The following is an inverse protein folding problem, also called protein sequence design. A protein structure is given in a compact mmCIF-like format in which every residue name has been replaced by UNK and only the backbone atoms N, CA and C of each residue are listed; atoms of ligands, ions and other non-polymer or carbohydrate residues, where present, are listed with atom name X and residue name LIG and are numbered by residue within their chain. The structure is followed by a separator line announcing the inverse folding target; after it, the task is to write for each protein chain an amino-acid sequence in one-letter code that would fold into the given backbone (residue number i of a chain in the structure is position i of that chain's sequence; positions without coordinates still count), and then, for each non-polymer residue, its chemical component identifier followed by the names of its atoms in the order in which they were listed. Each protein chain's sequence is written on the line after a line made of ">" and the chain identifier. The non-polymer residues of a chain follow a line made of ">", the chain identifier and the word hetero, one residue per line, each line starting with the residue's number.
data_IF_053348773650
#
_entry.id   IF_053348773650
#
_cell.length_a   1.000
_cell.length_b   1.000
_cell.length_c   1.000
_cell.angle_alpha   90.00
_cell.angle_beta   90.00
_cell.angle_gamma   90.00
#
_symmetry.space_group_name_H-M   'P 1'
#
loop_
_entity.id
_entity.type
_entity.pdbx_description
1 polymer ?
#
# COMPACT_ATOMS: atom_id res chain seq x y z
N UNK A 1 -11.97 -12.74 9.01
CA UNK A 1 -10.86 -12.53 8.18
C UNK A 1 -10.91 -11.23 7.51
N UNK A 2 -9.78 -10.72 8.59
CA UNK A 2 -8.91 -9.47 7.84
C UNK A 2 -9.07 -8.76 6.56
N UNK A 3 -9.40 -7.59 6.26
CA UNK A 3 -9.13 -7.02 4.72
C UNK A 3 -7.45 -7.45 4.13
N UNK A 4 -6.60 -7.36 5.30
CA UNK A 4 -5.18 -7.66 4.43
C UNK A 4 -4.78 -9.27 4.65
N UNK A 5 -5.53 -9.74 5.11
CA UNK A 5 -5.12 -11.89 5.05
C UNK A 5 -5.40 -12.44 3.97
N UNK A 6 -6.05 -11.25 2.99
CA UNK A 6 -6.77 -11.96 1.64
C UNK A 6 -5.71 -11.93 0.90
N UNK A 7 -4.92 -10.41 0.85
CA UNK A 7 -3.73 -9.70 0.26
C UNK A 7 -3.08 -10.48 0.57
N UNK A 8 -2.30 -10.79 1.91
CA UNK A 8 -1.47 -11.64 2.09
C UNK A 8 -1.16 -13.08 1.68
N UNK A 9 -2.18 -13.41 1.48
CA UNK A 9 -2.49 -14.67 0.74
C UNK A 9 -2.13 -14.38 -0.68
N UNK A 10 -2.18 -13.45 -1.48
CA UNK A 10 -2.17 -13.25 -2.49
C UNK A 10 -0.51 -12.79 -2.95
N UNK A 11 -0.33 -12.04 -2.20
CA UNK A 11 1.16 -11.79 -2.10
C UNK A 11 2.21 -12.60 -2.02
N UNK A 12 1.91 -13.99 -1.31
CA UNK A 12 2.75 -15.04 -0.72
C UNK A 12 2.39 -16.02 -2.47
N UNK A 13 1.56 -15.97 -3.06
CA UNK A 13 2.12 -16.22 -4.39
C UNK A 13 2.85 -16.00 -5.14
N UNK A 14 2.45 -14.36 -5.34
CA UNK A 14 3.46 -13.79 -6.34
C UNK A 14 5.04 -13.40 -5.61
N UNK A 15 5.71 -13.82 -4.42
CA UNK A 15 6.23 -14.22 -3.58
C UNK A 15 7.31 -15.43 -4.20
N UNK A 16 6.33 -16.56 -4.29
CA UNK A 16 6.85 -17.69 -5.03
C UNK A 16 7.38 -17.50 -6.65
N UNK A 17 7.01 -17.09 -7.04
CA UNK A 17 7.37 -16.45 -8.60
C UNK A 17 8.11 -15.15 -8.82
N UNK A 18 8.05 -14.34 -7.96
CA UNK A 18 9.00 -13.24 -8.31
C UNK A 18 10.31 -12.89 -7.29
N UNK A 19 10.31 -13.51 -5.95
CA UNK A 19 10.79 -13.46 -4.76
C UNK A 19 10.79 -14.57 -3.81
N UNK A 20 11.19 -15.80 -4.17
CA UNK A 20 10.85 -17.54 -3.26
C UNK A 20 12.24 -17.18 -2.34
N UNK A 21 13.59 -16.79 -2.52
CA UNK A 21 14.12 -16.89 -1.01
C UNK A 21 13.63 -15.43 0.01
N UNK A 22 12.98 -14.78 -0.21
CA UNK A 22 12.38 -14.02 0.89
C UNK A 22 11.68 -14.80 1.59
N UNK A 23 10.52 -15.55 0.47
CA UNK A 23 9.54 -16.58 1.50
C UNK A 23 9.84 -17.56 2.54
N UNK A 24 11.38 -17.78 1.81
CA UNK A 24 11.94 -19.21 3.09
C UNK A 24 12.66 -18.59 3.98
N UNK A 25 13.10 -17.79 4.45
CA UNK A 25 13.60 -16.14 5.11
C UNK A 25 12.49 -16.30 6.25
N UNK A 26 11.23 -16.18 5.75
CA UNK A 26 9.96 -15.84 6.63
C UNK A 26 9.57 -16.99 7.21
N UNK A 27 9.96 -16.94 8.53
CA UNK A 27 9.34 -18.13 9.49
C UNK A 27 7.76 -17.98 9.61
N UNK A 28 7.24 -17.07 9.44
CA UNK A 28 5.25 -16.58 9.81
C UNK A 28 4.94 -16.34 8.53
N UNK A 29 5.31 -16.90 6.62
CA UNK A 29 5.00 -15.85 6.29
C UNK A 29 3.77 -14.98 6.03
N UNK A 30 2.26 -15.82 6.19
CA UNK A 30 1.30 -14.87 6.52
C UNK A 30 0.96 -13.94 7.43
N UNK A 31 1.41 -14.10 8.31
CA UNK A 31 1.57 -13.16 9.62
C UNK A 31 2.50 -12.23 9.78
N UNK A 32 3.48 -12.38 8.81
CA UNK A 32 4.60 -11.55 8.74
C UNK A 32 4.53 -10.29 7.29
N UNK A 33 3.28 -10.96 6.74
CA UNK A 33 2.75 -10.33 5.29
C UNK A 33 1.75 -9.26 5.93
N UNK A 34 0.80 -9.92 6.51
CA UNK A 34 -0.10 -9.59 6.92
C UNK A 34 0.00 -8.45 7.89
N UNK A 35 1.00 -8.19 8.89
CA UNK A 35 1.24 -7.07 9.15
C UNK A 35 2.22 -5.99 8.41
N UNK A 36 3.16 -6.83 7.36
CA UNK A 36 3.55 -5.80 6.42
C UNK A 36 2.69 -4.95 5.80
N UNK A 37 1.42 -5.48 5.30
CA UNK A 37 0.55 -5.05 4.37
C UNK A 37 -0.53 -3.64 5.36
N UNK A 38 -0.41 -3.84 7.07
CA UNK A 38 -0.75 -3.26 7.67
C UNK A 38 0.01 -2.32 7.96
N UNK A 39 1.50 -2.30 7.70
CA UNK A 39 2.33 -1.28 8.36
C UNK A 39 2.48 -0.27 6.96
N UNK A 40 2.08 -0.70 5.78
CA UNK A 40 2.09 0.09 4.31
C UNK A 40 0.74 0.98 4.52
N UNK A 41 -0.63 0.15 4.82
CA UNK A 41 -1.95 0.70 4.91
C UNK A 41 -1.92 1.79 5.78
N UNK A 42 -1.17 1.88 6.77
CA UNK A 42 -1.14 3.04 7.63
C UNK A 42 -0.66 4.14 7.03
N UNK A 43 1.21 3.82 6.55
CA UNK A 43 1.91 4.51 5.59
C UNK A 43 0.83 5.56 4.34
N UNK A 44 0.05 4.55 4.02
CA UNK A 44 -0.72 5.15 2.75
C UNK A 44 -1.45 6.49 3.47
N UNK A 45 -2.23 5.99 4.54
CA UNK A 45 -3.20 7.01 5.07
C UNK A 45 -2.49 8.10 5.42
N UNK A 46 -1.24 8.08 6.28
CA UNK A 46 -0.45 9.24 6.52
C UNK A 46 0.68 10.22 5.64
N UNK A 47 0.40 9.48 4.01
CA UNK A 47 0.99 10.00 3.25
C UNK A 47 -0.09 11.23 2.51
N UNK A 48 -1.08 10.44 2.18
CA UNK A 48 -2.55 10.89 1.93
C UNK A 48 -3.03 12.02 2.96
N UNK A 49 -2.88 12.43 4.08
CA UNK A 49 -3.37 13.42 4.97
C UNK A 49 -2.24 14.42 4.53
N UNK A 50 -0.95 14.35 4.50
CA UNK A 50 -0.03 15.28 4.62
C UNK A 50 -0.40 16.01 2.65
N UNK A 51 -0.66 15.15 1.88
CA UNK A 51 -0.80 15.28 0.51
C UNK A 51 -2.16 15.99 0.38
N UNK A 52 -3.44 16.15 0.99
CA UNK A 52 -4.31 16.82 1.13
C UNK A 52 -4.24 18.18 2.03
N UNK A 53 -2.86 18.52 2.51
CA UNK A 53 -2.50 19.83 3.10
C UNK A 53 -1.86 21.11 1.99
N UNK A 54 -1.83 20.05 0.64
CA UNK A 54 -1.19 20.74 0.04
C UNK A 54 -2.41 21.08 -1.45
N UNK A 55 -3.49 20.43 -0.91
CA UNK A 55 -4.63 21.32 -1.97
C UNK A 55 -5.35 22.03 -1.91
N UNK A 56 -5.28 23.20 -2.88
CA UNK A 56 -5.43 24.43 -2.90
C UNK A 56 -6.50 25.03 -2.37
N UNK A 57 -6.95 26.16 -1.60
CA UNK A 57 -8.06 26.38 -1.19
C UNK A 57 -8.23 27.46 -2.08
N UNK A 58 -9.82 27.87 -2.06
CA UNK A 58 -10.92 28.24 -3.22
C UNK A 58 -11.34 27.07 -4.21
N UNK A 59 -11.17 26.09 -4.35
CA UNK A 59 -11.83 24.84 -5.58
C UNK A 59 -13.37 24.64 -5.43
N UNK A 60 -13.96 24.76 -6.08
CA UNK A 60 -15.03 24.14 -6.08
C UNK A 60 -15.34 22.65 -5.68
N UNK A 61 -16.59 22.34 -5.36
CA UNK A 61 -16.60 21.04 -4.74
C UNK A 61 -16.01 19.51 -5.84
N UNK A 62 -16.37 20.11 -6.79
CA UNK A 62 -15.94 19.25 -8.04
C UNK A 62 -14.86 18.97 -8.28
N UNK A 63 -13.92 20.36 -8.17
CA UNK A 63 -12.64 20.42 -8.02
C UNK A 63 -11.73 19.71 -7.10
N UNK A 64 -11.98 19.97 -5.90
CA UNK A 64 -12.23 19.66 -4.56
C UNK A 64 -11.99 18.22 -4.67
N UNK A 65 -13.47 17.35 -4.98
CA UNK A 65 -13.06 16.06 -5.22
C UNK A 65 -12.55 14.87 -6.07
N UNK A 66 -11.86 16.29 -7.36
CA UNK A 66 -10.89 15.60 -8.25
C UNK A 66 -9.67 15.49 -7.82
N UNK A 67 -9.38 16.87 -6.68
CA UNK A 67 -8.10 16.86 -6.51
C UNK A 67 -7.72 15.65 -4.93
N UNK A 68 -8.36 15.71 -4.23
CA UNK A 68 -8.56 14.49 -3.40
C UNK A 68 -8.33 13.04 -3.69
N UNK A 69 -8.98 13.09 -5.04
CA UNK A 69 -9.21 11.63 -5.96
C UNK A 69 -7.16 11.39 -6.47
N UNK A 70 -6.56 12.69 -6.80
CA UNK A 70 -5.77 12.80 -7.88
C UNK A 70 -4.73 12.28 -6.63
N UNK A 71 -4.81 12.81 -5.15
CA UNK A 71 -3.77 12.98 -4.07
C UNK A 71 -3.83 11.19 -3.66
N UNK A 72 -5.29 10.47 -3.82
CA UNK A 72 -5.43 9.19 -3.09
C UNK A 72 -4.48 8.47 -3.66
N UNK A 73 -5.22 8.39 -5.47
CA UNK A 73 -3.93 7.55 -5.75
C UNK A 73 -2.47 8.20 -5.86
N UNK A 74 -2.10 9.30 -5.93
CA UNK A 74 -0.27 9.44 -5.55
C UNK A 74 0.12 8.54 -4.15
N UNK A 75 -0.50 8.27 -2.67
CA UNK A 75 -0.33 7.86 -2.03
C UNK A 75 -0.34 6.34 -2.19
N UNK A 76 -1.59 5.76 -3.27
CA UNK A 76 -1.51 4.26 -3.47
C UNK A 76 -0.68 3.81 -3.77
N UNK A 77 -0.44 4.83 -4.95
CA UNK A 77 0.77 4.39 -5.58
C UNK A 77 2.01 4.28 -5.05
N UNK A 78 2.43 5.36 -4.29
CA UNK A 78 3.81 4.80 -3.18
C UNK A 78 3.34 3.74 -2.41
N UNK A 79 2.58 3.19 -1.68
CA UNK A 79 1.86 2.01 -1.33
C UNK A 79 2.89 1.07 -1.87
N UNK A 80 1.91 1.07 -3.22
CA UNK A 80 2.40 0.00 -4.09
C UNK A 80 3.90 -0.33 -4.87
N UNK A 81 4.55 1.23 -4.79
CA UNK A 81 5.44 0.84 -4.72
C UNK A 81 6.44 -0.11 -3.67
N UNK A 82 6.13 0.29 -2.83
CA UNK A 82 6.68 -0.18 -1.51
C UNK A 82 6.33 -1.95 -1.58
N UNK A 83 5.44 -2.36 -1.74
CA UNK A 83 4.85 -3.51 -1.94
C UNK A 83 5.67 -4.00 -3.46
N UNK A 84 5.57 -3.56 -4.46
CA UNK A 84 6.73 -4.15 -5.36
C UNK A 84 7.92 -4.25 -5.10
N UNK A 85 8.39 -3.01 -4.52
CA UNK A 85 10.25 -3.69 -3.96
C UNK A 85 10.29 -5.02 -3.31
N UNK A 86 9.58 -4.94 -2.20
CA UNK A 86 9.13 -6.75 -1.69
C UNK A 86 9.56 -7.89 -2.71
N UNK A 87 8.66 -7.68 -3.78
CA UNK A 87 8.50 -8.57 -4.76
C UNK A 87 9.83 -8.69 -5.90
N UNK A 88 10.72 -7.24 -5.71
CA UNK A 88 11.75 -7.12 -6.67
C UNK A 88 13.25 -7.48 -5.82
N UNK A 89 13.08 -7.98 -4.43
CA UNK A 89 13.90 -7.91 -3.37
C UNK A 89 15.29 -8.57 -4.21
#
# INVERSE_FOLDING_TARGET
>A
MGKNSSRAKALIEDLKDYNPRLLKELKHPQASLEKFLDDVEEREQETLEILKRDIPEGLDEQEYARELNWRRQQAQELANEEINSLLRG
#
